data_IF_465134144836
#
_entry.id   IF_465134144836
#
_cell.length_a   1.000
_cell.length_b   1.000
_cell.length_c   1.000
_cell.angle_alpha   90.00
_cell.angle_beta   90.00
_cell.angle_gamma   90.00
#
_symmetry.space_group_name_H-M   'P 1'
#
loop_
_entity.id
_entity.type
_entity.pdbx_description
1 polymer ?
#
# COMPACT_ATOMS: atom_id res chain seq x y z
N UNK A 1 0.16 -21.17 -53.54
CA UNK A 1 1.06 -21.15 -52.24
C UNK A 1 2.13 -20.25 -51.60
N UNK A 2 1.45 -18.88 -51.09
CA UNK A 2 2.25 -18.18 -50.44
C UNK A 2 3.08 -18.15 -49.31
N UNK A 3 4.33 -17.75 -49.08
CA UNK A 3 5.08 -17.87 -47.96
C UNK A 3 4.49 -16.94 -46.99
N UNK A 4 4.36 -18.04 -45.82
CA UNK A 4 3.90 -17.29 -44.31
C UNK A 4 4.61 -16.38 -43.86
N UNK A 5 4.18 -14.72 -43.63
CA UNK A 5 5.17 -14.15 -42.48
C UNK A 5 5.50 -14.16 -41.53
N UNK A 6 6.76 -15.16 -41.54
CA UNK A 6 7.96 -15.44 -40.30
C UNK A 6 8.60 -13.73 -39.67
N UNK A 7 7.40 -14.15 -38.60
CA UNK A 7 8.32 -13.76 -37.13
C UNK A 7 9.84 -12.66 -37.13
N UNK A 8 9.39 -11.66 -37.82
CA UNK A 8 10.62 -10.10 -38.06
C UNK A 8 10.91 -9.86 -36.75
N UNK A 9 10.09 -10.21 -35.10
CA UNK A 9 9.94 -9.88 -34.29
C UNK A 9 11.55 -11.08 -33.48
N UNK A 10 11.30 -12.15 -33.90
CA UNK A 10 13.00 -13.01 -33.73
C UNK A 10 14.16 -12.97 -34.04
N UNK A 11 13.97 -12.22 -35.41
CA UNK A 11 15.65 -12.33 -36.02
C UNK A 11 16.30 -10.66 -35.24
N UNK A 12 15.43 -10.09 -34.38
CA UNK A 12 15.88 -8.91 -33.89
C UNK A 12 17.20 -9.08 -32.29
N UNK A 13 16.53 -10.04 -31.87
CA UNK A 13 17.73 -11.05 -30.98
C UNK A 13 19.28 -11.16 -30.95
N UNK A 14 19.11 -11.77 -32.83
CA UNK A 14 20.69 -12.35 -33.00
C UNK A 14 21.76 -11.30 -33.64
N UNK A 15 21.11 -9.65 -33.81
CA UNK A 15 21.72 -8.77 -33.90
C UNK A 15 22.68 -7.80 -32.95
N UNK A 16 22.00 -8.38 -31.69
CA UNK A 16 22.78 -7.61 -29.77
C UNK A 16 24.06 -7.98 -30.04
N UNK A 17 24.55 -6.83 -29.79
CA UNK A 17 26.07 -6.47 -29.34
C UNK A 17 26.16 -7.55 -28.43
N UNK A 18 27.19 -8.33 -27.80
CA UNK A 18 27.79 -8.60 -26.99
C UNK A 18 27.62 -7.82 -25.40
N UNK A 19 27.89 -7.27 -25.64
CA UNK A 19 26.88 -6.19 -24.22
C UNK A 19 25.96 -6.36 -24.02
N UNK A 20 25.08 -5.84 -25.25
CA UNK A 20 23.48 -5.61 -24.99
C UNK A 20 22.92 -6.89 -24.59
N UNK A 21 23.44 -8.24 -24.78
CA UNK A 21 23.03 -9.67 -24.38
C UNK A 21 23.18 -9.91 -23.42
N UNK A 22 24.54 -9.32 -22.75
CA UNK A 22 25.26 -9.78 -21.05
C UNK A 22 23.46 -8.44 -20.41
N UNK A 23 24.07 -7.28 -20.87
CA UNK A 23 22.47 -6.26 -20.14
C UNK A 23 21.26 -7.17 -20.42
N UNK A 24 20.89 -7.56 -21.19
CA UNK A 24 19.60 -8.25 -21.34
C UNK A 24 19.68 -9.53 -20.20
N UNK A 25 20.36 -9.95 -20.45
CA UNK A 25 20.65 -11.88 -18.94
C UNK A 25 20.71 -10.87 -17.96
N UNK A 26 21.26 -9.50 -17.27
CA UNK A 26 20.84 -9.39 -16.35
C UNK A 26 19.79 -8.30 -15.84
N UNK A 27 19.22 -8.03 -16.55
CA UNK A 27 17.55 -7.61 -16.77
C UNK A 27 17.04 -8.91 -16.03
N UNK A 28 16.75 -10.16 -17.21
CA UNK A 28 16.09 -11.01 -16.70
C UNK A 28 16.28 -11.62 -15.56
N UNK A 29 17.40 -11.89 -14.99
CA UNK A 29 17.89 -12.12 -13.66
C UNK A 29 17.14 -11.34 -12.75
N UNK A 30 17.67 -9.99 -12.60
CA UNK A 30 16.77 -8.56 -11.98
C UNK A 30 15.13 -9.03 -11.98
N UNK A 31 14.36 -9.58 -13.05
CA UNK A 31 12.90 -9.32 -13.22
C UNK A 31 12.71 -10.56 -12.12
N UNK A 32 13.73 -11.75 -12.58
CA UNK A 32 13.24 -13.09 -11.87
C UNK A 32 13.10 -12.85 -10.12
N UNK A 33 14.39 -12.39 -9.98
CA UNK A 33 14.61 -12.23 -8.86
C UNK A 33 13.79 -11.53 -8.11
N UNK A 34 12.94 -10.11 -8.76
CA UNK A 34 11.66 -9.45 -7.83
C UNK A 34 10.40 -10.16 -8.26
N UNK A 35 10.51 -10.88 -8.87
CA UNK A 35 9.55 -11.87 -8.97
C UNK A 35 9.46 -12.96 -7.97
N UNK A 36 10.15 -13.79 -7.51
CA UNK A 36 10.26 -14.77 -6.35
C UNK A 36 10.38 -13.97 -4.77
N UNK A 37 10.79 -12.62 -4.96
CA UNK A 37 10.68 -11.82 -3.64
C UNK A 37 9.18 -11.34 -3.26
N UNK A 38 8.53 -11.29 -4.77
CA UNK A 38 6.98 -10.64 -4.48
C UNK A 38 6.43 -12.12 -3.95
N UNK A 39 6.74 -13.08 -4.64
CA UNK A 39 5.83 -14.28 -4.30
C UNK A 39 6.34 -15.29 -3.02
N UNK A 40 7.41 -14.78 -2.52
CA UNK A 40 7.65 -14.69 -1.54
C UNK A 40 6.62 -14.21 0.08
N UNK A 41 6.85 -12.88 -0.32
CA UNK A 41 5.70 -11.95 0.27
C UNK A 41 4.56 -12.14 0.21
N UNK A 42 4.25 -12.65 -0.58
CA UNK A 42 2.53 -13.33 -1.10
C UNK A 42 2.26 -14.52 0.01
N UNK A 43 3.28 -15.50 -0.03
CA UNK A 43 3.18 -16.58 0.65
C UNK A 43 3.09 -15.86 1.85
N UNK A 44 4.32 -15.52 2.93
CA UNK A 44 3.98 -14.97 3.96
C UNK A 44 2.81 -14.45 4.18
N UNK A 45 2.76 -13.34 3.56
CA UNK A 45 0.86 -12.68 3.83
C UNK A 45 -0.19 -13.81 3.58
N UNK A 46 -0.24 -14.72 2.63
CA UNK A 46 -1.23 -16.00 2.56
C UNK A 46 -1.58 -17.12 4.05
N UNK A 47 0.16 -16.88 4.71
CA UNK A 47 -0.06 -17.51 5.70
C UNK A 47 -0.39 -16.82 6.93
N UNK A 48 0.12 -15.61 7.10
CA UNK A 48 -0.51 -14.74 8.17
C UNK A 48 -2.08 -14.66 8.50
N UNK A 49 -2.62 -14.60 7.27
CA UNK A 49 -3.69 -13.43 6.68
C UNK A 49 -4.98 -14.22 6.34
N UNK A 50 -4.38 -15.22 5.74
CA UNK A 50 -5.82 -16.28 4.80
C UNK A 50 -5.57 -17.42 5.62
N UNK A 51 -4.25 -17.58 5.87
CA UNK A 51 -3.95 -19.24 6.50
C UNK A 51 -3.30 -20.12 5.65
N UNK A 52 -2.05 -21.44 6.13
CA UNK A 52 -1.97 -21.72 4.89
C UNK A 52 -2.59 -22.87 4.04
N UNK A 53 -2.73 -23.51 3.25
CA UNK A 53 -3.26 -24.81 2.61
C UNK A 53 -3.10 -26.26 2.70
N UNK A 54 -3.90 -27.49 3.44
CA UNK A 54 -3.02 -27.97 3.78
C UNK A 54 -3.16 -28.95 2.42
N UNK A 55 -2.43 -30.25 2.85
CA UNK A 55 -2.77 -31.20 1.51
C UNK A 55 -3.86 -32.22 1.04
N UNK A 56 -4.64 -32.03 2.12
CA UNK A 56 -5.98 -32.34 1.30
C UNK A 56 -7.38 -30.69 1.63
N UNK A 57 -6.93 -30.01 0.95
CA UNK A 57 -7.22 -28.91 0.71
C UNK A 57 -8.05 -27.62 1.50
N UNK A 58 -8.13 -27.87 2.85
CA UNK A 58 -8.66 -27.43 3.58
C UNK A 58 -7.34 -26.07 4.29
N UNK A 59 -7.77 -25.16 4.93
CA UNK A 59 -7.27 -24.33 5.12
C UNK A 59 -6.64 -24.25 6.26
N UNK A 60 -5.45 -23.95 7.21
CA UNK A 60 -5.25 -23.55 8.28
C UNK A 60 -6.06 -22.13 9.10
N UNK A 61 -6.04 -22.54 10.09
CA UNK A 61 -6.56 -20.86 10.71
C UNK A 61 -5.41 -20.04 11.09
N UNK A 62 -5.21 -18.75 10.49
CA UNK A 62 -4.35 -18.21 9.99
C UNK A 62 -4.45 -17.39 11.30
N UNK A 63 -2.48 -17.12 11.89
CA UNK A 63 -2.15 -16.66 13.41
C UNK A 63 -2.57 -15.48 13.45
N UNK A 64 -3.29 -14.33 13.04
CA UNK A 64 -4.37 -13.07 12.97
C UNK A 64 -5.73 -13.40 12.60
N UNK A 65 -6.41 -12.85 13.19
CA UNK A 65 -7.42 -13.34 12.94
C UNK A 65 -7.86 -11.92 12.04
N UNK A 66 -9.00 -12.16 11.49
CA UNK A 66 -9.92 -11.06 10.37
C UNK A 66 -9.73 -9.77 11.04
N UNK A 67 -10.57 -9.76 12.30
CA UNK A 67 -10.87 -8.67 13.02
C UNK A 67 -9.60 -7.92 13.34
N UNK A 68 -8.45 -8.07 13.36
CA UNK A 68 -7.47 -7.84 13.71
C UNK A 68 -7.01 -6.45 12.40
N UNK A 69 -6.76 -7.40 10.68
CA UNK A 69 -5.86 -6.63 10.01
C UNK A 69 -7.22 -6.29 9.00
N UNK A 70 -8.84 -6.51 9.29
CA UNK A 70 -10.05 -6.01 8.31
C UNK A 70 -9.79 -4.65 8.45
N UNK A 71 -10.11 -3.68 7.49
CA UNK A 71 -10.47 -2.67 7.41
C UNK A 71 -12.05 -1.99 7.11
N UNK A 72 -12.72 -3.41 6.72
CA UNK A 72 -14.25 -3.63 6.57
C UNK A 72 -15.10 -2.34 7.85
N UNK A 73 -15.26 -3.34 8.87
CA UNK A 73 -15.89 -3.05 9.84
C UNK A 73 -15.92 -1.06 10.09
N UNK A 74 -14.51 -0.89 9.87
CA UNK A 74 -13.71 0.67 9.99
C UNK A 74 -14.49 1.59 9.21
N UNK A 75 -14.57 1.28 7.61
CA UNK A 75 -14.89 1.25 6.84
C UNK A 75 -16.45 1.53 6.59
N UNK A 76 -17.18 0.73 7.18
CA UNK A 76 -18.57 1.42 7.34
C UNK A 76 -19.04 1.86 8.08
N UNK A 77 -18.42 2.01 9.34
CA UNK A 77 -18.39 3.07 10.36
C UNK A 77 -17.88 4.41 10.48
N UNK A 78 -17.19 4.13 9.04
CA UNK A 78 -16.72 5.86 8.48
C UNK A 78 -15.37 6.34 9.20
N UNK A 79 -15.22 5.34 10.21
CA UNK A 79 -13.41 5.42 10.72
C UNK A 79 -12.53 5.53 9.10
N UNK A 80 -11.28 6.53 9.96
CA UNK A 80 -10.22 6.68 9.44
C UNK A 80 -9.50 4.99 8.80
N UNK A 81 -9.23 4.59 7.35
CA UNK A 81 -9.00 3.11 7.30
C UNK A 81 -7.58 2.75 7.69
N UNK A 82 -6.62 3.84 7.78
CA UNK A 82 -5.16 3.25 7.64
C UNK A 82 -4.91 3.67 8.93
N UNK A 83 -3.58 3.49 9.04
CA UNK A 83 -2.81 4.44 10.34
C UNK A 83 -2.26 6.04 9.83
N UNK A 84 -3.03 6.77 9.18
CA UNK A 84 -2.84 7.92 8.62
C UNK A 84 -2.35 8.55 9.79
N UNK A 85 -2.73 9.04 11.12
CA UNK A 85 -2.27 9.23 12.45
C UNK A 85 -0.69 9.50 12.47
N UNK A 86 -0.44 7.55 13.22
CA UNK A 86 0.70 7.55 12.92
C UNK A 86 1.58 8.22 11.99
N UNK A 87 1.33 7.59 10.39
CA UNK A 87 2.11 8.10 9.44
C UNK A 87 2.43 10.11 9.57
N UNK A 88 1.17 10.42 9.73
CA UNK A 88 1.32 11.83 9.63
C UNK A 88 2.22 12.25 10.72
N UNK A 89 2.18 11.95 12.18
CA UNK A 89 2.98 11.95 13.37
C UNK A 89 4.48 11.51 13.20
N UNK A 90 4.76 10.79 12.16
CA UNK A 90 5.81 10.07 11.36
C UNK A 90 6.81 11.30 10.77
N UNK A 91 5.64 11.46 9.46
CA UNK A 91 6.34 12.46 8.48
C UNK A 91 6.71 13.85 9.19
N UNK A 92 5.32 14.09 10.36
CA UNK A 92 5.84 15.42 11.24
C UNK A 92 7.50 15.28 11.69
N UNK A 93 7.78 14.12 12.49
CA UNK A 93 8.70 14.18 13.51
C UNK A 93 10.09 14.30 12.47
N UNK A 94 9.79 13.25 11.17
CA UNK A 94 11.23 13.78 10.27
C UNK A 94 11.02 14.79 9.83
N UNK A 95 9.81 15.48 9.47
CA UNK A 95 10.06 16.98 8.79
C UNK A 95 10.98 17.69 10.00
N UNK A 96 10.58 17.71 11.25
CA UNK A 96 11.20 18.38 12.00
C UNK A 96 13.01 18.06 12.89
N UNK A 97 12.54 16.90 12.41
CA UNK A 97 14.52 16.31 12.77
C UNK A 97 14.86 15.84 11.73
N UNK A 98 14.85 16.49 10.35
CA UNK A 98 15.33 15.98 9.03
C UNK A 98 16.99 16.88 8.94
N UNK A 99 17.58 15.84 10.01
CA UNK A 99 19.01 16.30 9.69
C UNK A 99 19.64 14.55 9.64
N UNK A 100 20.70 14.99 8.83
CA UNK A 100 21.76 13.54 8.75
C UNK A 100 22.25 13.26 10.22
N UNK A 101 22.70 13.70 10.91
CA UNK A 101 23.15 13.81 12.11
C UNK A 101 22.61 14.95 13.65
N UNK A 102 21.75 14.22 14.35
CA UNK A 102 21.30 15.31 15.38
C UNK A 102 21.81 15.20 16.50
N UNK A 103 22.71 16.51 16.96
CA UNK A 103 22.94 16.42 18.24
C UNK A 103 21.75 15.89 19.45
N UNK A 104 22.08 15.73 20.80
CA UNK A 104 20.89 15.74 21.25
C UNK A 104 20.51 16.78 21.66
N UNK A 105 20.74 17.78 21.99
CA UNK A 105 20.22 19.11 22.36
C UNK A 105 19.17 19.18 20.88
N UNK A 106 19.82 19.22 19.46
CA UNK A 106 18.48 19.45 18.81
C UNK A 106 17.39 18.36 18.84
N UNK A 107 17.65 17.28 18.88
CA UNK A 107 16.47 16.07 18.87
C UNK A 107 15.30 16.85 19.88
N UNK A 108 16.13 16.91 21.51
CA UNK A 108 15.13 17.61 22.22
C UNK A 108 14.23 18.69 22.25
N UNK A 109 15.05 19.62 21.25
CA UNK A 109 14.58 20.75 20.73
C UNK A 109 13.35 20.79 19.50
N UNK A 110 13.43 19.28 18.79
CA UNK A 110 12.69 18.88 17.68
C UNK A 110 11.52 18.54 18.52
N UNK A 111 11.79 17.75 19.23
CA UNK A 111 10.19 17.03 19.99
C UNK A 111 9.66 18.13 20.88
N UNK A 112 10.54 18.94 21.63
CA UNK A 112 9.84 19.99 21.89
C UNK A 112 8.51 20.83 20.96
N UNK A 113 9.00 20.75 19.53
CA UNK A 113 8.33 21.96 18.47
C UNK A 113 7.36 21.03 17.95
N UNK A 114 7.55 19.75 18.07
CA UNK A 114 6.47 18.51 17.86
C UNK A 114 5.31 18.82 19.03
N UNK A 115 5.86 18.86 19.73
CA UNK A 115 4.83 18.65 21.04
C UNK A 115 4.31 19.85 21.33
N UNK A 116 4.63 21.09 21.02
CA UNK A 116 4.28 22.26 21.10
C UNK A 116 2.90 22.30 20.22
N UNK A 117 3.23 21.97 18.90
CA UNK A 117 2.65 22.27 18.04
C UNK A 117 0.93 21.30 17.91
N UNK A 118 1.28 20.15 19.13
CA UNK A 118 0.01 19.03 19.33
C UNK A 118 -0.63 19.44 20.57
N UNK A 119 -0.41 20.35 21.37
CA UNK A 119 -0.73 21.19 22.39
C UNK A 119 -1.58 22.08 21.58
N UNK A 120 -1.29 22.90 21.13
CA UNK A 120 -2.05 23.81 19.99
C UNK A 120 -3.36 23.22 19.46
N UNK A 121 -3.13 22.22 18.69
CA UNK A 121 -3.90 21.40 18.37
C UNK A 121 -5.09 20.81 19.24
N UNK A 122 -4.37 20.27 20.37
CA UNK A 122 -5.41 20.29 21.26
C UNK A 122 -6.41 21.48 22.20
N UNK A 123 -5.89 22.32 22.59
CA UNK A 123 -6.34 23.72 22.83
C UNK A 123 -7.40 23.97 22.13
N UNK A 124 -6.97 24.08 20.55
CA UNK A 124 -8.30 24.57 19.36
C UNK A 124 -8.91 23.51 19.84
N UNK A 125 -8.85 22.27 20.18
CA UNK A 125 -10.35 21.38 20.25
C UNK A 125 -11.09 21.60 21.53
N UNK A 126 -10.44 22.13 22.74
CA UNK A 126 -11.29 22.30 23.98
C UNK A 126 -11.31 23.78 23.89
N UNK A 127 -11.46 25.11 22.86
CA UNK A 127 -11.88 26.10 23.16
C UNK A 127 -13.39 25.46 22.15
N UNK A 128 -13.65 24.34 21.20
CA UNK A 128 -14.42 24.23 19.74
C UNK A 128 -14.07 24.53 18.73
N UNK A 129 -12.85 25.07 18.32
CA UNK A 129 -12.02 25.02 17.15
C UNK A 129 -12.88 23.92 16.20
N UNK A 130 -13.32 24.38 14.82
CA UNK A 130 -13.78 22.96 13.60
C UNK A 130 -12.37 22.28 13.41
N UNK A 131 -12.36 21.04 13.59
CA UNK A 131 -10.98 20.31 12.95
C UNK A 131 -10.18 20.70 11.55
N UNK A 132 -9.21 20.74 10.85
CA UNK A 132 -8.84 21.11 9.92
C UNK A 132 -9.43 20.12 8.48
N UNK A 133 -10.11 20.78 7.68
CA UNK A 133 -11.02 20.19 7.03
C UNK A 133 -11.07 19.05 5.97
N UNK A 134 -11.22 17.76 6.20
CA UNK A 134 -10.09 17.08 5.37
C UNK A 134 -10.49 17.20 3.83
N UNK A 135 -9.39 17.42 2.56
CA UNK A 135 -9.74 17.63 1.72
C UNK A 135 -11.24 16.50 0.80
N UNK A 136 -11.94 17.19 -0.28
CA UNK A 136 -13.05 17.11 -0.39
C UNK A 136 -12.66 15.83 -1.56
N UNK A 137 -11.20 15.45 -2.31
CA UNK A 137 -10.81 14.37 -2.73
C UNK A 137 -10.79 13.36 -2.17
N UNK A 138 -10.39 12.76 -0.41
CA UNK A 138 -10.29 11.88 0.13
C UNK A 138 -11.85 11.76 0.78
N UNK A 139 -12.36 12.86 0.90
CA UNK A 139 -13.85 12.06 1.72
C UNK A 139 -15.01 11.79 0.60
N UNK A 140 -14.87 12.50 -0.57
CA UNK A 140 -15.43 11.77 -1.83
C UNK A 140 -15.17 10.00 -2.40
N UNK A 141 -13.65 10.13 -1.76
CA UNK A 141 -12.80 8.40 -2.02
C UNK A 141 -13.66 7.39 -1.59
N UNK A 142 -13.21 7.91 0.21
CA UNK A 142 -13.81 7.08 1.21
C UNK A 142 -15.38 6.72 0.80
N UNK A 143 -16.57 7.54 0.67
CA UNK A 143 -17.90 7.40 0.54
C UNK A 143 -18.04 6.26 -0.42
N UNK A 144 -17.65 6.33 -1.67
CA UNK A 144 -17.20 5.94 -2.94
C UNK A 144 -16.76 4.59 -2.18
N UNK A 145 -15.68 4.21 -1.25
CA UNK A 145 -15.21 2.55 -1.06
C UNK A 145 -16.27 2.25 0.01
N UNK A 146 -16.96 3.26 0.84
CA UNK A 146 -17.76 2.71 2.04
C UNK A 146 -19.06 2.09 1.25
N UNK A 147 -19.36 2.71 -0.29
CA UNK A 147 -20.55 1.98 -1.16
C UNK A 147 -20.44 1.01 -1.55
N UNK A 148 -19.24 0.76 -2.17
CA UNK A 148 -18.85 -0.67 -2.54
C UNK A 148 -18.92 -1.57 -1.42
N UNK A 149 -18.33 -1.35 -0.37
CA UNK A 149 -18.23 -2.69 0.73
C UNK A 149 -19.83 -2.21 1.19
N UNK A 150 -20.40 -1.95 1.39
CA UNK A 150 -22.25 -1.64 1.52
C UNK A 150 -22.64 -2.52 0.84
N UNK A 151 -22.33 -2.81 -0.40
CA UNK A 151 -22.69 -3.51 -1.66
C UNK A 151 -21.95 -4.73 -1.97
N UNK A 152 -21.20 -4.94 -1.62
CA UNK A 152 -20.34 -6.05 -1.41
C UNK A 152 -21.59 -7.53 -1.70
N UNK A 153 -21.18 -8.70 -2.84
CA UNK A 153 -21.82 -9.67 -2.67
C UNK A 153 -20.13 -10.76 -3.66
N UNK A 154 -20.62 -11.84 -2.80
CA UNK A 154 -19.55 -12.79 -3.59
C UNK A 154 -19.47 -12.65 -4.92
N UNK A 155 -20.89 -13.18 -5.85
CA UNK A 155 -20.89 -12.96 -7.23
C UNK A 155 -19.98 -11.43 -7.74
N UNK A 156 -20.05 -10.50 -7.13
CA UNK A 156 -19.32 -9.06 -7.27
C UNK A 156 -17.96 -9.22 -6.80
N UNK A 157 -17.00 -9.84 -6.54
CA UNK A 157 -16.10 -10.40 -5.90
C UNK A 157 -14.77 -9.24 -6.71
N UNK A 158 -14.97 -9.79 -8.26
CA UNK A 158 -13.65 -8.94 -9.18
C UNK A 158 -14.02 -7.49 -9.47
N UNK A 159 -15.30 -7.27 -9.15
CA UNK A 159 -15.89 -6.14 -9.58
C UNK A 159 -15.54 -4.91 -8.78
N UNK A 160 -16.22 -5.52 -7.27
CA UNK A 160 -15.26 -4.90 -6.00
C UNK A 160 -14.18 -4.78 -5.95
N UNK A 161 -13.17 -6.02 -6.35
CA UNK A 161 -11.88 -5.46 -5.96
C UNK A 161 -11.47 -4.23 -7.08
N UNK A 162 -11.78 -4.44 -8.38
CA UNK A 162 -11.77 -3.48 -9.58
C UNK A 162 -12.05 -2.11 -9.21
N UNK A 163 -12.62 -2.00 -8.48
CA UNK A 163 -13.61 -0.76 -7.88
C UNK A 163 -12.97 -0.21 -6.87
N UNK A 164 -12.44 -0.88 -5.92
CA UNK A 164 -11.30 -0.57 -5.13
C UNK A 164 -10.20 -0.16 -5.47
N UNK A 165 -9.46 -1.10 -6.14
CA UNK A 165 -8.23 -0.74 -6.75
C UNK A 165 -7.98 0.93 -7.24
N UNK A 166 -9.55 1.09 -8.16
CA UNK A 166 -9.72 2.55 -8.53
C UNK A 166 -9.89 4.20 -7.82
N UNK A 167 -10.17 3.41 -6.70
CA UNK A 167 -10.41 4.34 -5.57
C UNK A 167 -8.99 4.59 -4.84
N UNK A 168 -8.60 3.51 -4.32
CA UNK A 168 -6.92 3.68 -4.11
C UNK A 168 -5.72 4.34 -4.83
N UNK A 169 -6.17 3.74 -6.01
CA UNK A 169 -5.30 4.37 -6.97
C UNK A 169 -4.65 5.81 -7.40
N UNK A 170 -6.28 6.14 -7.45
CA UNK A 170 -6.80 8.06 -7.50
C UNK A 170 -6.07 8.65 -6.18
N UNK A 171 -5.68 8.22 -4.74
CA UNK A 171 -5.51 8.94 -3.27
C UNK A 171 -4.02 9.40 -3.71
#
# INVERSE_FOLDING_TARGET
>A
MGPRPGNRCENLRLLLSPHEKHEEKRLAEVEQLTRYHRDEQLALATHTDVGSRNQFGSRRVPPFPLQLWSTCERTLQGHGRTNNYAEAAHRRLRSELGVDHLSIWRFVNGLRTVQAGRDQQFESFLRGDEPPRKRLKYLRADERIRRLVENFTVESAISYLRGLAHNVMIN
#
